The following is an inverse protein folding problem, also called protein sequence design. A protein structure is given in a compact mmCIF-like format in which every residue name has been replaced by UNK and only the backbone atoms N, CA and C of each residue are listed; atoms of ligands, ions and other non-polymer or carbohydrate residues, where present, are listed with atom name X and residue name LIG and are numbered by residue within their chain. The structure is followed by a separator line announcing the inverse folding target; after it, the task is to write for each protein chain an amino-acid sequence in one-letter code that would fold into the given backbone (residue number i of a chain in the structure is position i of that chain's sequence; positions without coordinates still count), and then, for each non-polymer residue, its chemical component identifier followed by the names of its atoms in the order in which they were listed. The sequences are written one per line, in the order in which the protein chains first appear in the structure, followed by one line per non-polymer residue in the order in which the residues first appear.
data_IF_928859482327
#
_entry.id   IF_928859482327
#
_cell.length_a   1.000
_cell.length_b   1.000
_cell.length_c   1.000
_cell.angle_alpha   90.00
_cell.angle_beta   90.00
_cell.angle_gamma   90.00
#
_symmetry.space_group_name_H-M   'P 1'
#
loop_
_entity.id
_entity.type
_entity.pdbx_description
1 polymer ?
#
# COMPACT_ATOMS: atom_id res chain seq x y z
N UNK A 1 19.17 -4.50 -19.81
CA UNK A 1 18.28 -5.64 -20.13
C UNK A 1 18.20 -6.08 -21.53
N UNK A 2 17.83 -7.57 -21.36
CA UNK A 2 17.93 -8.17 -22.88
C UNK A 2 15.96 -7.68 -23.43
N UNK A 3 15.80 -7.87 -24.27
CA UNK A 3 14.44 -7.80 -24.82
C UNK A 3 13.84 -8.50 -24.66
N UNK A 4 14.26 -10.28 -24.04
CA UNK A 4 13.28 -11.25 -23.79
C UNK A 4 13.05 -10.66 -22.20
N UNK A 5 14.15 -10.68 -21.52
CA UNK A 5 13.40 -10.24 -19.85
C UNK A 5 11.79 -9.30 -19.79
N UNK A 6 11.92 -8.38 -20.77
CA UNK A 6 11.51 -6.97 -20.41
C UNK A 6 9.68 -7.75 -20.71
N UNK A 7 9.63 -8.78 -21.76
CA UNK A 7 8.23 -9.68 -21.93
C UNK A 7 7.75 -10.50 -21.10
N UNK A 8 8.85 -11.12 -20.24
CA UNK A 8 8.54 -11.77 -18.95
C UNK A 8 8.18 -10.73 -17.67
N UNK A 9 8.10 -9.76 -18.07
CA UNK A 9 7.85 -8.53 -16.59
C UNK A 9 6.71 -8.76 -16.63
N UNK A 10 6.04 -8.20 -15.83
CA UNK A 10 4.57 -7.85 -15.35
C UNK A 10 4.40 -7.21 -14.22
N UNK A 11 3.23 -6.45 -13.90
CA UNK A 11 2.87 -5.46 -13.07
C UNK A 11 1.43 -6.27 -12.53
N UNK A 12 1.04 -6.72 -11.24
CA UNK A 12 0.34 -7.22 -10.89
C UNK A 12 -0.13 -6.63 -9.08
N UNK A 13 -1.40 -7.33 -8.57
CA UNK A 13 -1.83 -7.01 -7.34
C UNK A 13 -1.21 -7.76 -6.91
N UNK A 14 -1.19 -7.57 -5.13
CA UNK A 14 -0.43 -8.56 -4.22
C UNK A 14 -1.49 -8.58 -3.18
N UNK A 15 -2.49 -9.54 -2.63
CA UNK A 15 -2.85 -9.89 -1.47
C UNK A 15 -2.51 -11.23 -1.12
N UNK A 16 -3.35 -11.60 0.26
CA UNK A 16 -3.32 -12.67 1.03
C UNK A 16 -4.41 -13.35 0.10
N UNK A 17 -4.71 -14.17 -0.03
CA UNK A 17 -5.85 -15.33 -0.54
C UNK A 17 -7.38 -15.05 -0.04
N UNK A 18 -7.24 -14.78 1.45
CA UNK A 18 -8.45 -14.47 1.82
C UNK A 18 -8.91 -13.13 1.76
N UNK A 19 -7.88 -12.38 0.76
CA UNK A 19 -8.48 -10.89 0.61
C UNK A 19 -7.72 -9.69 1.56
N UNK A 20 -7.35 -10.36 2.38
CA UNK A 20 -6.66 -9.08 3.49
C UNK A 20 -5.05 -8.55 3.00
N UNK A 21 -5.36 -6.97 2.94
CA UNK A 21 -4.42 -6.55 1.76
C UNK A 21 -3.10 -6.23 2.81
N UNK A 22 -2.20 -6.13 1.68
CA UNK A 22 -0.33 -6.22 2.65
C UNK A 22 -0.36 -4.55 2.10
N UNK A 23 0.95 -4.12 3.31
CA UNK A 23 1.03 -3.01 3.20
C UNK A 23 2.22 -2.71 4.40
N UNK A 24 3.20 -1.52 3.85
CA UNK A 24 4.10 -1.15 5.21
C UNK A 24 3.61 -0.24 6.41
N UNK A 25 2.79 -1.11 7.05
CA UNK A 25 1.69 -0.58 8.17
C UNK A 25 1.39 -1.56 9.09
N UNK A 26 1.68 -1.80 10.74
CA UNK A 26 0.93 -2.15 10.93
C UNK A 26 -0.47 -1.69 12.09
N UNK A 27 -0.73 -2.63 12.72
CA UNK A 27 -2.33 -1.64 13.70
C UNK A 27 -1.59 -1.15 14.65
N UNK A 28 -2.04 0.03 15.26
CA UNK A 28 -1.72 0.95 16.28
C UNK A 28 -1.98 0.10 17.62
N UNK A 29 -0.95 0.54 18.77
CA UNK A 29 -1.94 -0.29 20.34
C UNK A 29 -3.50 -0.24 20.47
N UNK A 30 -4.61 0.43 19.80
CA UNK A 30 -5.76 0.57 20.05
C UNK A 30 -6.29 0.39 18.92
N UNK A 31 -6.01 -0.43 17.92
CA UNK A 31 -6.87 -1.38 17.22
C UNK A 31 -7.49 -0.37 16.29
N UNK A 32 -7.66 0.68 16.22
CA UNK A 32 -8.39 1.73 14.97
C UNK A 32 -7.55 2.39 14.35
N UNK A 33 -6.61 2.46 14.13
CA UNK A 33 -5.61 2.93 13.16
C UNK A 33 -4.29 2.09 12.81
N UNK A 34 -3.70 2.49 11.89
CA UNK A 34 -2.42 2.04 10.88
C UNK A 34 -0.98 2.88 11.67
N UNK A 35 0.23 2.62 11.83
CA UNK A 35 1.28 3.15 11.75
C UNK A 35 2.36 2.62 10.74
N UNK A 36 2.79 3.52 10.15
CA UNK A 36 3.76 3.54 9.07
C UNK A 36 4.97 2.63 9.54
N UNK A 37 5.71 1.62 8.94
CA UNK A 37 6.60 0.97 9.15
C UNK A 37 7.28 0.62 7.84
N UNK A 38 8.78 -0.12 8.00
CA UNK A 38 9.90 -0.24 6.81
C UNK A 38 8.84 -1.86 6.33
N UNK A 39 8.85 -2.88 7.21
CA UNK A 39 8.57 -3.76 7.04
C UNK A 39 6.90 -4.26 6.08
N UNK A 40 7.34 -5.23 5.48
CA UNK A 40 6.01 -5.49 4.72
C UNK A 40 4.76 -6.10 6.00
N UNK A 41 3.52 -6.05 6.02
CA UNK A 41 2.88 -6.48 6.85
C UNK A 41 1.39 -7.06 5.90
N UNK A 42 0.21 -7.83 6.46
CA UNK A 42 -0.81 -8.09 6.20
C UNK A 42 -1.57 -7.68 6.97
N UNK A 43 -2.63 -6.64 6.54
CA UNK A 43 -3.73 -5.85 8.13
C UNK A 43 -4.78 -5.55 7.56
N UNK A 44 -5.89 -5.84 8.17
CA UNK A 44 -7.34 -5.84 8.14
C UNK A 44 -7.84 -4.61 8.35
N UNK A 45 -7.47 -3.33 7.85
CA UNK A 45 -7.63 -1.83 8.13
C UNK A 45 -7.14 -1.67 6.46
N UNK A 46 -6.32 -2.50 5.85
CA UNK A 46 -5.88 -1.97 5.02
C UNK A 46 -7.16 -2.18 3.66
N UNK A 47 -7.46 -0.76 2.80
CA UNK A 47 -7.66 -1.52 1.59
C UNK A 47 -7.99 -1.33 0.33
N UNK A 48 -6.78 -0.90 0.24
CA UNK A 48 -5.72 -0.76 -0.99
C UNK A 48 -4.83 -1.94 -1.11
N UNK A 49 -4.64 -2.86 -2.67
CA UNK A 49 -3.63 -3.79 -2.69
C UNK A 49 -2.29 -3.07 -2.63
N UNK A 50 -1.73 -3.62 -2.92
CA UNK A 50 -0.16 -3.43 -2.99
C UNK A 50 0.33 -3.41 -4.40
N UNK A 51 0.91 -2.72 -5.38
CA UNK A 51 1.48 -2.89 -6.70
C UNK A 51 2.58 -3.14 -7.46
N UNK A 52 3.19 -4.42 -7.51
CA UNK A 52 4.50 -5.26 -7.23
C UNK A 52 4.72 -5.30 -9.05
N UNK A 53 5.79 -5.15 -9.44
CA UNK A 53 6.43 -5.31 -10.61
C UNK A 53 7.10 -6.67 -10.52
N UNK A 54 7.14 -7.59 -11.40
CA UNK A 54 8.19 -8.36 -11.27
C UNK A 54 8.98 -8.80 -12.54
N UNK A 55 9.98 -8.43 -12.21
CA UNK A 55 11.40 -8.41 -13.15
C UNK A 55 12.00 -9.81 -12.89
N UNK A 56 12.28 -10.23 -14.21
CA UNK A 56 13.04 -11.36 -14.21
C UNK A 56 14.42 -10.87 -14.35
N UNK A 57 14.92 -12.11 -13.41
CA UNK A 57 16.60 -12.22 -13.72
C UNK A 57 16.90 -13.13 -14.33
N UNK A 58 18.59 -13.40 -14.72
CA UNK A 58 19.02 -14.87 -15.50
C UNK A 58 18.68 -15.79 -15.01
N UNK A 59 18.41 -16.02 -13.55
CA UNK A 59 18.65 -17.60 -12.99
C UNK A 59 16.99 -17.82 -13.13
N UNK A 60 15.86 -17.28 -13.23
CA UNK A 60 14.12 -17.16 -13.83
C UNK A 60 13.57 -16.99 -12.33
N UNK A 61 14.45 -16.49 -11.33
CA UNK A 61 13.80 -15.35 -10.01
C UNK A 61 13.15 -14.28 -10.62
N UNK A 62 12.32 -13.54 -10.04
CA UNK A 62 12.10 -12.19 -9.98
C UNK A 62 12.37 -11.10 -8.91
N UNK A 63 12.98 -10.15 -9.48
CA UNK A 63 13.46 -9.22 -8.49
C UNK A 63 11.50 -8.18 -7.94
N UNK A 64 11.04 -7.69 -7.18
CA UNK A 64 10.19 -6.97 -6.59
C UNK A 64 10.12 -5.93 -6.68
N UNK A 65 9.51 -4.96 -7.65
CA UNK A 65 9.29 -3.51 -6.67
C UNK A 65 8.22 -2.91 -6.80
N UNK A 66 8.28 -2.45 -5.74
CA UNK A 66 6.70 -1.80 -5.11
C UNK A 66 6.70 -0.50 -5.78
N UNK A 67 5.41 0.14 -6.83
CA UNK A 67 4.82 0.92 -7.58
C UNK A 67 3.56 1.56 -6.85
N UNK A 68 3.45 1.87 -5.65
CA UNK A 68 2.81 2.15 -4.52
C UNK A 68 1.36 1.29 -4.46
N UNK A 69 0.25 1.79 -4.42
CA UNK A 69 -1.12 1.13 -3.87
C UNK A 69 -1.89 1.24 -5.35
N UNK A 70 -2.48 0.11 -5.36
CA UNK A 70 -3.77 0.20 -6.39
C UNK A 70 -4.73 1.31 -6.04
N UNK A 71 -6.05 1.69 -6.60
CA UNK A 71 -6.85 2.34 -6.50
C UNK A 71 -7.42 1.23 -5.45
N UNK A 72 -8.20 2.20 -4.14
CA UNK A 72 -9.26 1.45 -3.61
C UNK A 72 -10.18 0.58 -4.33
N UNK A 73 -10.03 -0.44 -3.87
CA UNK A 73 -11.34 -1.35 -4.17
C UNK A 73 -12.92 -0.41 -4.64
N UNK A 74 -13.50 -0.40 -5.54
CA UNK A 74 -15.03 0.28 -5.14
C UNK A 74 -15.45 -0.62 -4.40
N UNK A 75 -15.82 -0.64 -2.64
CA UNK A 75 -16.39 -1.36 -2.00
C UNK A 75 -17.40 -0.54 -1.87
N UNK A 76 -18.64 -1.46 -2.58
CA UNK A 76 -20.30 -0.86 -2.18
C UNK A 76 -19.88 -0.40 -1.15
N UNK A 77 -20.15 0.36 -1.04
CA UNK A 77 -20.99 1.24 0.98
C UNK A 77 -22.12 0.54 0.68
N UNK A 78 -22.03 -0.73 0.75
CA UNK A 78 -22.72 -1.06 2.90
C UNK A 78 -22.88 -0.08 3.53
N UNK A 79 -23.60 0.71 3.58
CA UNK A 79 -23.39 1.56 4.70
C UNK A 79 -23.81 0.24 5.98
N UNK A 80 -22.89 0.19 6.87
CA UNK A 80 -23.41 -0.49 8.07
C UNK A 80 -23.58 0.68 8.86
N UNK A 81 -24.52 1.18 8.93
CA UNK A 81 -24.96 2.25 9.80
C UNK A 81 -25.33 1.46 10.90
N UNK A 82 -24.63 1.94 11.91
CA UNK A 82 -24.56 1.06 13.61
C UNK A 82 -25.94 1.58 14.17
N UNK A 83 -26.47 2.97 13.53
CA UNK A 83 -27.38 3.89 13.65
C UNK A 83 -29.00 2.81 14.00
N UNK A 84 -28.98 2.17 12.62
CA UNK A 84 -30.39 1.44 12.36
C UNK A 84 -30.44 0.20 13.35
N UNK A 85 -29.73 -0.65 13.38
CA UNK A 85 -29.94 -1.38 14.83
C UNK A 85 -30.23 -0.41 16.56
N UNK A 86 -29.91 0.33 16.47
CA UNK A 86 -30.51 1.51 17.66
C UNK A 86 -32.08 1.91 17.83
N UNK A 87 -32.07 2.64 16.60
CA UNK A 87 -32.97 2.99 16.63
C UNK A 87 -34.43 1.83 16.95
N UNK A 88 -34.62 0.04 16.65
CA UNK A 88 -35.25 -0.70 16.29
C UNK A 88 -35.31 -0.64 18.25
N UNK A 89 -34.38 -0.74 18.82
CA UNK A 89 -34.24 -1.08 20.14
C UNK A 89 -35.09 0.23 21.12
N UNK A 90 -34.98 0.94 20.67
CA UNK A 90 -35.90 2.40 21.58
C UNK A 90 -37.10 2.61 21.64
N UNK A 91 -38.22 1.61 20.89
CA UNK A 91 -39.15 1.75 20.91
C UNK A 91 -39.97 0.54 22.24
N UNK A 92 -39.14 0.28 23.07
CA UNK A 92 -39.92 -0.16 24.47
C UNK A 92 -39.07 0.24 25.29
N UNK A 93 -39.18 1.13 25.62
CA UNK A 93 -39.32 1.70 27.12
C UNK A 93 -39.65 3.56 27.53
N UNK A 94 -40.29 3.63 27.86
CA UNK A 94 -40.82 4.75 28.45
C UNK A 94 -39.88 5.42 29.66
N UNK A 95 -40.20 7.05 29.40
CA UNK A 95 -39.63 7.69 30.90
C UNK A 95 -38.87 7.74 31.71
N UNK A 96 -37.58 8.48 31.14
CA UNK A 96 -37.24 8.64 32.02
C UNK A 96 -36.56 10.46 31.57
N UNK A 97 -37.06 11.63 32.43
CA UNK A 97 -37.13 12.95 32.06
C UNK A 97 -35.10 13.58 32.32
N UNK A 98 -34.65 14.13 31.33
CA UNK A 98 -33.23 14.67 32.00
C UNK A 98 -33.24 15.76 30.65
N UNK A 99 -33.55 17.17 31.23
CA UNK A 99 -33.70 18.36 30.27
C UNK A 99 -31.70 18.92 30.60
N UNK A 100 -31.08 19.01 29.28
CA UNK A 100 -30.22 19.70 29.29
C UNK A 100 -30.64 21.10 28.73
N UNK A 101 -30.31 22.23 29.43
CA UNK A 101 -30.41 23.70 28.76
C UNK A 101 -29.43 24.16 28.20
N UNK A 102 -29.30 24.27 26.78
CA UNK A 102 -28.38 24.74 25.71
C UNK A 102 -28.80 26.54 26.40
N UNK A 103 -27.81 27.27 26.68
CA UNK A 103 -28.07 28.66 26.35
C UNK A 103 -26.55 28.97 26.09
N UNK A 104 -27.10 29.95 25.14
CA UNK A 104 -26.52 30.70 23.53
C UNK A 104 -26.29 32.36 24.52
N UNK A 105 -24.59 32.99 24.18
CA UNK A 105 -24.84 34.03 24.50
C UNK A 105 -23.31 34.12 23.81
N UNK A 106 -23.04 34.77 22.58
CA UNK A 106 -23.15 36.63 22.44
C UNK A 106 -21.68 36.99 22.12
N UNK A 107 -21.71 37.66 21.06
CA UNK A 107 -20.68 38.40 20.80
C UNK A 107 -19.76 39.89 21.72
N UNK A 108 -18.24 40.41 21.82
CA UNK A 108 -18.20 41.04 21.55
C UNK A 108 -16.77 41.28 20.86
N UNK A 109 -16.93 41.88 20.23
CA UNK A 109 -15.40 42.53 19.35
C UNK A 109 -15.06 43.83 19.53
N UNK A 110 -13.42 43.87 19.07
CA UNK A 110 -12.75 45.13 18.87
C UNK A 110 -11.43 45.29 17.97
N UNK A 111 -11.62 45.79 16.76
CA UNK A 111 -10.89 46.03 15.77
C UNK A 111 -9.84 47.07 16.40
N UNK A 112 -8.84 47.31 16.12
CA UNK A 112 -7.75 48.50 15.79
C UNK A 112 -6.66 47.93 14.49
N UNK A 113 -6.58 49.02 13.59
CA UNK A 113 -6.21 49.23 12.57
C UNK A 113 -4.53 49.40 12.85
N UNK A 114 -3.70 48.98 12.09
CA UNK A 114 -2.38 49.73 11.49
C UNK A 114 -1.88 49.22 9.95
N UNK A 115 -2.11 49.80 8.88
CA UNK A 115 -1.61 49.84 7.66
C UNK A 115 0.11 50.29 7.41
N UNK A 116 0.62 50.28 6.95
CA UNK A 116 1.53 50.65 5.95
C UNK A 116 2.60 49.66 5.08
N UNK A 117 1.50 50.35 3.87
CA UNK A 117 2.89 49.47 2.44
C UNK A 117 4.40 50.70 2.39
N UNK A 118 4.92 50.10 1.82
CA UNK A 118 6.03 51.05 0.99
C UNK A 118 6.90 50.12 -0.55
N UNK A 119 6.13 50.73 -1.70
CA UNK A 119 6.70 49.89 -2.87
C UNK A 119 8.03 51.14 -2.91
N UNK A 120 9.38 50.39 -3.31
CA UNK A 120 10.16 50.99 -3.76
C UNK A 120 10.85 50.80 -5.55
N UNK A 121 10.75 51.41 -5.99
CA UNK A 121 10.95 51.20 -7.72
C UNK A 121 12.64 51.43 -7.86
N UNK A 122 13.02 50.69 -7.79
CA UNK A 122 14.08 50.89 -8.70
C UNK A 122 14.73 49.97 -9.71
N UNK A 123 14.75 50.62 -11.10
CA UNK A 123 14.99 50.12 -12.16
C UNK A 123 16.80 49.64 -12.69
N UNK A 124 16.98 48.51 -12.21
CA UNK A 124 18.28 48.07 -12.80
C UNK A 124 18.18 46.88 -13.92
N UNK A 125 17.75 46.52 -15.14
CA UNK A 125 18.07 45.47 -15.88
C UNK A 125 18.92 44.96 -16.00
N UNK A 126 19.30 43.69 -15.71
CA UNK A 126 20.36 42.84 -15.60
C UNK A 126 19.94 41.38 -16.40
N UNK A 127 21.25 40.83 -16.91
CA UNK A 127 20.86 40.45 -18.54
C UNK A 127 20.42 39.26 -18.52
N UNK A 128 19.71 38.87 -19.11
CA UNK A 128 19.06 37.98 -20.10
C UNK A 128 19.54 36.86 -19.81
N UNK A 129 19.29 35.97 -18.42
CA UNK A 129 20.29 34.26 -17.90
C UNK A 129 19.22 33.60 -19.10
N UNK A 130 20.14 32.82 -19.57
CA UNK A 130 20.03 31.79 -20.86
C UNK A 130 19.32 30.43 -20.18
N UNK A 131 17.71 30.37 -20.65
CA UNK A 131 16.89 29.47 -19.82
C UNK A 131 18.09 28.04 -20.07
N UNK A 132 18.21 27.63 -19.16
CA UNK A 132 19.03 26.20 -18.54
C UNK A 132 18.02 25.61 -18.63
N UNK A 133 17.74 24.32 -19.74
CA UNK A 133 16.68 23.06 -20.37
C UNK A 133 16.86 22.78 -18.30
N UNK A 134 15.05 22.87 -18.40
CA UNK A 134 14.32 22.04 -17.05
C UNK A 134 15.01 20.89 -17.23
N UNK A 135 16.06 20.38 -16.22
CA UNK A 135 16.40 19.32 -15.96
C UNK A 135 15.03 18.21 -15.50
N UNK A 136 15.11 17.15 -16.58
CA UNK A 136 13.87 15.98 -16.25
C UNK A 136 14.08 15.83 -14.76
N UNK A 137 13.17 15.58 -13.94
CA UNK A 137 12.99 15.49 -12.29
C UNK A 137 13.63 14.45 -11.75
N UNK A 138 15.30 14.51 -11.43
CA UNK A 138 15.63 13.32 -10.92
C UNK A 138 14.67 12.45 -10.59
N UNK A 139 14.82 11.12 -11.23
CA UNK A 139 13.60 10.06 -11.45
C UNK A 139 14.00 9.11 -9.80
N UNK A 140 13.28 9.39 -8.72
CA UNK A 140 13.36 8.65 -7.55
C UNK A 140 13.51 7.06 -7.80
N UNK A 141 14.78 7.05 -6.98
CA UNK A 141 15.24 5.68 -6.82
C UNK A 141 14.26 4.54 -6.60
N UNK A 142 14.34 3.39 -7.31
CA UNK A 142 13.67 2.56 -7.40
C UNK A 142 13.20 1.80 -5.67
N UNK A 143 11.79 1.53 -5.56
CA UNK A 143 11.83 0.79 -4.38
C UNK A 143 11.80 -0.52 -4.32
N UNK A 144 12.61 -1.83 -3.48
CA UNK A 144 12.33 -3.22 -3.90
C UNK A 144 11.82 -3.81 -2.83
N UNK A 145 11.42 -4.79 -2.70
CA UNK A 145 10.70 -5.82 -1.56
C UNK A 145 12.34 -6.28 -1.46
N UNK A 146 12.75 -6.40 0.04
CA UNK A 146 13.69 -7.50 0.27
C UNK A 146 14.00 -8.19 1.56
N UNK A 147 14.59 -8.88 1.87
CA UNK A 147 14.57 -9.21 3.20
C UNK A 147 16.05 -9.35 4.01
N UNK A 148 15.16 -8.71 5.13
CA UNK A 148 16.50 -8.70 5.76
C UNK A 148 16.90 -9.93 6.54
N UNK A 149 17.99 -9.68 7.50
CA UNK A 149 18.86 -10.99 8.11
C UNK A 149 18.43 -11.67 9.05
N UNK A 150 16.81 -10.94 10.08
CA UNK A 150 16.12 -12.04 10.43
C UNK A 150 14.75 -12.26 9.93
N UNK A 151 14.86 -12.35 8.65
CA UNK A 151 13.97 -13.12 7.60
C UNK A 151 12.53 -12.05 6.92
N UNK A 152 12.84 -11.05 7.94
CA UNK A 152 11.07 -9.93 7.90
C UNK A 152 11.32 -9.57 6.44
N UNK A 153 10.24 -9.73 5.60
CA UNK A 153 10.00 -8.71 4.40
C UNK A 153 10.09 -7.54 4.45
N UNK A 154 10.74 -6.85 3.87
CA UNK A 154 10.93 -5.10 3.90
C UNK A 154 10.86 -4.42 2.72
N UNK A 155 10.76 -3.23 2.49
CA UNK A 155 10.78 -2.00 1.82
C UNK A 155 12.44 -1.68 1.47
N UNK A 156 13.47 -1.67 1.01
CA UNK A 156 14.51 -0.86 0.32
C UNK A 156 15.00 -0.14 -0.79
N UNK A 157 15.77 0.73 -0.80
CA UNK A 157 16.15 1.38 -2.25
C UNK A 157 17.54 0.54 -2.59
N UNK A 158 18.15 -0.38 -1.73
CA UNK A 158 19.21 -0.63 -2.11
C UNK A 158 18.90 -2.15 -3.51
N UNK A 159 19.27 -2.01 -4.41
CA UNK A 159 19.41 -3.18 -5.30
C UNK A 159 19.82 -4.38 -4.85
N UNK A 160 20.80 -4.24 -4.26
CA UNK A 160 21.84 -5.86 -4.01
C UNK A 160 21.39 -6.22 -2.84
N UNK A 161 19.95 -6.06 -1.97
CA UNK A 161 18.95 -6.25 -1.21
C UNK A 161 17.71 -6.98 -1.91
N UNK A 162 17.22 -6.46 -2.98
CA UNK A 162 16.12 -7.03 -3.44
C UNK A 162 15.84 -8.48 -3.11
N UNK A 163 15.10 -8.35 -2.14
CA UNK A 163 14.15 -9.80 -2.42
C UNK A 163 13.71 -10.88 -4.14
N UNK A 164 14.74 -11.97 -4.49
CA UNK A 164 14.38 -12.60 -4.98
C UNK A 164 13.32 -13.64 -5.24
N UNK A 165 11.87 -13.82 -5.82
CA UNK A 165 11.02 -14.57 -5.65
C UNK A 165 11.21 -15.82 -6.91
N UNK A 166 10.60 -16.95 -6.68
CA UNK A 166 10.21 -17.58 -7.40
C UNK A 166 8.64 -17.86 -7.08
N UNK A 167 7.91 -17.45 -8.42
CA UNK A 167 6.53 -17.93 -8.11
C UNK A 167 6.27 -19.69 -8.38
N UNK A 168 5.70 -20.38 -7.25
CA UNK A 168 5.05 -21.29 -7.40
C UNK A 168 3.76 -21.30 -7.63
N UNK A 169 3.15 -22.47 -8.55
CA UNK A 169 2.00 -23.04 -8.69
C UNK A 169 1.31 -23.59 -7.24
N UNK A 170 0.18 -22.84 -6.61
CA UNK A 170 -1.01 -23.35 -5.42
C UNK A 170 -2.01 -24.17 -5.95
N UNK A 171 -1.97 -25.35 -5.57
CA UNK A 171 -3.33 -26.26 -5.76
C UNK A 171 -3.10 -26.95 -7.01
N UNK A 172 -4.21 -27.05 -8.03
CA UNK A 172 -3.60 -27.49 -9.20
C UNK A 172 -4.20 -26.80 -10.16
N UNK A 173 -3.78 -25.56 -10.02
CA UNK A 173 -3.78 -24.57 -11.45
C UNK A 173 -2.40 -23.99 -11.30
N UNK A 174 -1.71 -24.38 -12.69
CA UNK A 174 -0.28 -23.68 -13.01
C UNK A 174 -0.47 -21.73 -13.23
N UNK A 175 0.58 -21.30 -12.43
CA UNK A 175 0.77 -19.83 -13.03
C UNK A 175 1.20 -19.56 -14.30
N UNK A 176 0.54 -18.46 -14.83
CA UNK A 176 0.33 -17.95 -15.76
C UNK A 176 0.63 -16.59 -16.23
N UNK A 177 1.79 -15.66 -16.74
CA UNK A 177 1.70 -14.22 -17.39
C UNK A 177 0.64 -14.39 -17.86
N UNK A 178 -0.10 -14.29 -19.00
CA UNK A 178 -1.08 -14.70 -19.88
C UNK A 178 -2.41 -14.75 -19.31
N UNK A 179 -2.79 -15.30 -17.85
CA UNK A 179 -3.75 -15.21 -17.40
C UNK A 179 -4.51 -13.78 -17.17
N UNK A 180 -5.67 -13.44 -17.09
CA UNK A 180 -6.63 -12.52 -16.46
C UNK A 180 -6.85 -12.19 -15.28
N UNK A 181 -7.84 -13.54 -14.73
CA UNK A 181 -7.91 -13.89 -13.46
C UNK A 181 -6.78 -13.75 -12.24
N UNK A 182 -7.37 -13.36 -11.08
CA UNK A 182 -6.60 -13.83 -9.89
C UNK A 182 -6.21 -15.19 -9.93
N UNK A 183 -4.84 -15.28 -9.56
CA UNK A 183 -3.89 -16.53 -9.22
C UNK A 183 -3.47 -16.41 -7.91
N UNK A 184 -3.88 -17.54 -7.29
CA UNK A 184 -3.51 -18.37 -6.07
C UNK A 184 -2.01 -18.87 -6.22
N UNK A 185 -1.11 -17.92 -5.34
CA UNK A 185 0.47 -18.80 -5.65
C UNK A 185 0.80 -18.46 -4.27
N UNK A 186 2.57 -19.13 -4.03
CA UNK A 186 3.30 -18.71 -3.12
C UNK A 186 4.38 -18.07 -3.69
N UNK A 187 4.89 -17.25 -3.33
CA UNK A 187 6.49 -16.76 -3.11
C UNK A 187 7.46 -17.17 -3.08
N UNK A 188 8.12 -18.17 -3.55
CA UNK A 188 9.42 -18.45 -2.71
C UNK A 188 10.95 -17.64 -3.20
N UNK A 189 11.49 -17.45 -1.61
CA UNK A 189 12.57 -16.96 -1.10
C UNK A 189 13.48 -17.99 -2.07
N UNK A 190 14.74 -17.12 -2.86
CA UNK A 190 15.59 -17.29 -3.29
C UNK A 190 16.78 -17.66 -1.88
N UNK A 191 16.70 -17.38 -1.21
CA UNK A 191 17.85 -16.93 -0.06
C UNK A 191 17.75 -17.99 1.08
N UNK A 192 15.98 -18.52 1.14
CA UNK A 192 15.93 -19.24 2.30
C UNK A 192 15.63 -20.43 1.98
N UNK A 193 14.59 -20.21 0.60
CA UNK A 193 14.33 -21.75 -0.38
C UNK A 193 12.83 -21.85 0.48
N UNK A 194 12.28 -20.74 1.45
CA UNK A 194 10.75 -21.01 2.08
C UNK A 194 9.85 -20.17 1.23
N UNK A 195 8.48 -20.30 1.09
CA UNK A 195 7.62 -19.47 1.10
C UNK A 195 7.62 -18.08 1.52
N UNK A 196 7.17 -17.63 1.17
CA UNK A 196 6.75 -15.82 2.02
C UNK A 196 5.70 -16.62 3.08
N UNK A 197 5.71 -16.30 4.82
CA UNK A 197 5.09 -16.32 5.52
C UNK A 197 4.04 -15.82 6.25
N UNK A 198 3.23 -15.53 6.62
CA UNK A 198 2.74 -14.42 7.78
C UNK A 198 3.05 -15.24 9.14
N UNK A 199 3.60 -14.17 10.41
CA UNK A 199 3.96 -14.67 11.49
C UNK A 199 3.38 -13.37 12.05
N UNK A 200 3.51 -13.76 13.64
CA UNK A 200 3.14 -13.00 14.85
C UNK A 200 1.72 -12.04 14.32
N UNK A 201 0.67 -12.83 14.02
CA UNK A 201 -0.93 -12.41 14.07
C UNK A 201 -0.90 -11.76 16.10
N UNK A 202 -1.30 -10.63 15.67
CA UNK A 202 -1.54 -9.87 16.57
C UNK A 202 -3.45 -9.32 16.47
N UNK A 203 -4.28 -9.76 17.33
CA UNK A 203 -5.66 -9.74 17.35
C UNK A 203 -5.80 -8.18 18.03
N UNK A 204 -7.05 -7.23 17.78
CA UNK A 204 -7.23 -6.18 18.90
C UNK A 204 -8.86 -6.31 19.36
N UNK A 205 -9.22 -5.61 19.96
CA UNK A 205 -10.44 -6.07 20.77
C UNK A 205 -11.54 -5.14 19.36
N UNK A 206 -11.05 -4.47 18.61
CA UNK A 206 -11.94 -4.22 17.16
C UNK A 206 -12.11 -5.06 16.21
N UNK A 207 -11.78 -6.35 16.74
CA UNK A 207 -11.47 -7.30 15.30
C UNK A 207 -10.86 -6.94 14.71
N UNK A 208 -9.84 -5.66 14.40
CA UNK A 208 -9.07 -5.62 13.82
C UNK A 208 -7.74 -6.49 13.73
N UNK A 209 -6.72 -7.02 13.10
CA UNK A 209 -5.84 -7.73 13.23
C UNK A 209 -4.74 -7.48 12.27
N UNK A 210 -3.21 -7.24 12.36
CA UNK A 210 -2.31 -7.70 11.36
C UNK A 210 -1.07 -8.69 11.53
N UNK A 211 -0.42 -9.19 10.67
CA UNK A 211 0.57 -10.10 10.85
C UNK A 211 1.61 -9.27 10.09
N UNK A 212 2.73 -10.04 10.54
CA UNK A 212 4.04 -9.44 9.84
C UNK A 212 4.37 -10.59 8.72
N UNK A 213 5.25 -9.81 7.21
CA UNK A 213 5.28 -10.94 6.59
C UNK A 213 6.92 -11.45 6.22
N UNK A 214 7.04 -12.78 6.44
CA UNK A 214 8.67 -13.31 6.68
C UNK A 214 8.56 -14.85 5.87
N UNK A 215 10.16 -15.05 5.55
CA UNK A 215 10.32 -16.09 5.07
C UNK A 215 10.99 -16.94 5.95
N UNK A 216 10.83 -16.90 7.21
CA UNK A 216 11.91 -18.06 7.73
C UNK A 216 11.01 -18.36 9.45
N UNK A 217 10.49 -18.05 9.36
CA UNK A 217 9.93 -18.81 11.01
C UNK A 217 8.13 -18.15 10.81
N UNK A 218 7.53 -18.46 9.73
CA UNK A 218 5.95 -18.00 9.77
C UNK A 218 5.21 -19.03 9.28
N UNK A 219 3.32 -19.47 8.80
CA UNK A 219 2.90 -19.97 8.39
C UNK A 219 2.48 -19.75 6.58
N UNK A 220 3.05 -20.42 5.76
CA UNK A 220 3.12 -20.14 4.00
C UNK A 220 1.72 -19.18 3.86
N UNK A 221 2.05 -18.05 2.91
CA UNK A 221 1.29 -17.44 2.78
C UNK A 221 0.65 -17.77 1.45
N UNK A 222 -0.60 -18.19 1.37
CA UNK A 222 -0.99 -18.01 -0.18
C UNK A 222 -1.33 -16.70 -0.59
N UNK A 223 -0.95 -16.18 -1.89
CA UNK A 223 -1.40 -15.08 -1.69
C UNK A 223 -2.07 -15.11 -3.53
N UNK A 224 -2.85 -13.94 -3.48
CA UNK A 224 -3.76 -13.49 -4.36
C UNK A 224 -3.18 -13.06 -5.50
N UNK A 225 -2.91 -12.91 -6.55
CA UNK A 225 -1.80 -11.98 -7.39
C UNK A 225 -2.45 -11.88 -8.73
N UNK A 226 -2.74 -10.57 -9.03
CA UNK A 226 -3.87 -10.24 -10.27
C UNK A 226 -2.85 -9.31 -11.40
N UNK A 227 -2.46 -10.09 -12.48
CA UNK A 227 -1.62 -9.35 -13.56
C UNK A 227 -2.85 -7.71 -14.28
N UNK A 228 -1.91 -7.15 -14.07
CA UNK A 228 -2.74 -5.83 -13.95
C UNK A 228 -2.20 -4.87 -15.42
N UNK A 229 -1.01 -4.96 -15.69
CA UNK A 229 0.36 -4.77 -17.10
C UNK A 229 0.99 -5.95 -17.19
N UNK A 230 1.14 -6.73 -18.93
CA UNK A 230 2.28 -6.95 -19.24
C UNK A 230 2.94 -6.33 -19.99
N UNK A 231 3.60 -6.52 -20.75
CA UNK A 231 5.00 -5.76 -21.02
C UNK A 231 5.45 -6.74 -22.80
N UNK A 232 6.00 -6.03 -23.94
CA UNK A 232 6.49 -6.09 -24.92
C UNK A 232 7.76 -5.99 -24.66
N UNK A 233 8.75 -6.56 -25.89
CA UNK A 233 10.20 -7.12 -25.75
C UNK A 233 10.98 -5.48 -25.37
N UNK A 234 10.18 -4.44 -26.35
CA UNK A 234 10.64 -3.06 -26.40
C UNK A 234 10.30 -2.42 -24.74
N UNK A 235 9.31 -3.10 -23.89
CA UNK A 235 9.04 -2.28 -22.34
C UNK A 235 8.11 -1.54 -22.52
N UNK A 236 7.18 -1.53 -23.47
CA UNK A 236 5.68 -1.02 -23.58
C UNK A 236 5.18 -1.73 -23.17
N UNK A 237 3.39 -1.23 -22.68
CA UNK A 237 2.38 -2.26 -21.98
C UNK A 237 2.05 -2.81 -23.26
N UNK A 238 1.97 -4.30 -22.94
CA UNK A 238 0.65 -5.41 -24.19
C UNK A 238 -0.52 -4.29 -23.91
N UNK A 239 -1.47 -4.30 -24.72
CA UNK A 239 -2.67 -3.70 -24.99
C UNK A 239 -3.31 -5.22 -24.62
#
# INVERSE_FOLDING_TARGET
MSDGKKERSFLATLDLKDGTKLGFSKIAARGYETEGVEELCANSLLTQSIKIRFEPNDEGYYVMFFKGFAAPDKVSSQTYDPMIDTVQQITKKESTKYRFISESQSEVASNIDGASASFSHDGTLLPENKITASQSPEQEPPIYLAVSGGGWVHKTKESGHAYLAQISDCGGSKFSIDRTDAQDVYLKSWRSQNNMQTYKREDFPTKAWFAWMTDCDGTDAVLKLTIIERYNADGSVKM
#
